data_IF_018226804423
#
_entry.id   IF_018226804423
#
_cell.length_a   1.000
_cell.length_b   1.000
_cell.length_c   1.000
_cell.angle_alpha   90.00
_cell.angle_beta   90.00
_cell.angle_gamma   90.00
#
_symmetry.space_group_name_H-M   'P 1'
#
loop_
_entity.id
_entity.type
_entity.pdbx_description
1 polymer ?
#
# COMPACT_ATOMS: atom_id res chain seq x y z
N UNK A 1 27.54 -13.02 7.94
CA UNK A 1 26.93 -13.77 8.35
C UNK A 1 26.02 -12.78 9.31
N UNK A 2 26.24 -11.45 10.17
CA UNK A 2 25.57 -10.47 10.54
C UNK A 2 24.59 -9.72 9.91
N UNK A 3 24.81 -9.66 8.57
CA UNK A 3 23.72 -8.88 7.59
C UNK A 3 23.01 -9.98 7.41
N UNK A 4 22.89 -11.39 7.34
CA UNK A 4 21.92 -12.50 7.04
C UNK A 4 21.13 -12.85 8.10
N UNK A 5 21.71 -12.98 9.10
CA UNK A 5 21.03 -12.56 10.12
C UNK A 5 19.84 -11.55 10.36
N UNK A 6 20.24 -10.43 10.11
CA UNK A 6 19.42 -9.31 9.92
C UNK A 6 18.09 -9.21 9.13
N UNK A 7 19.07 -9.82 7.88
CA UNK A 7 17.98 -9.75 7.13
C UNK A 7 16.36 -10.92 7.29
N UNK A 8 17.22 -12.20 7.91
CA UNK A 8 16.36 -13.26 7.93
C UNK A 8 15.42 -12.68 9.06
N UNK A 9 15.39 -11.59 10.55
CA UNK A 9 15.11 -11.37 11.07
C UNK A 9 13.69 -9.92 10.57
N UNK A 10 14.55 -9.55 9.73
CA UNK A 10 13.67 -8.52 8.95
C UNK A 10 12.13 -9.03 8.25
N UNK A 11 12.79 -9.96 7.58
CA UNK A 11 11.90 -10.83 6.75
C UNK A 11 11.20 -11.43 7.68
N UNK A 12 11.01 -12.33 8.93
CA UNK A 12 10.19 -12.82 9.37
C UNK A 12 9.10 -11.63 10.09
N UNK A 13 9.77 -10.18 10.50
CA UNK A 13 8.81 -9.43 10.99
C UNK A 13 7.78 -9.19 10.00
N UNK A 14 7.98 -8.82 8.83
CA UNK A 14 7.34 -8.14 7.68
C UNK A 14 6.56 -9.49 6.97
N UNK A 15 6.45 -10.67 7.31
CA UNK A 15 5.84 -11.98 7.31
C UNK A 15 4.94 -11.49 8.09
N UNK A 16 5.10 -11.79 9.41
CA UNK A 16 3.97 -11.50 10.54
C UNK A 16 3.24 -10.01 10.02
N UNK A 17 3.61 -8.82 9.75
CA UNK A 17 2.60 -7.73 9.73
C UNK A 17 1.95 -8.15 8.16
N UNK A 18 2.20 -8.89 6.91
CA UNK A 18 1.61 -8.98 6.31
C UNK A 18 0.08 -10.35 6.44
N UNK A 19 0.49 -11.11 7.31
CA UNK A 19 -0.56 -11.87 7.79
C UNK A 19 -1.45 -11.37 8.71
N UNK A 20 -1.27 -10.34 9.44
CA UNK A 20 -1.99 -9.40 10.47
C UNK A 20 -2.86 -8.64 9.34
N UNK A 21 -2.12 -7.60 8.61
CA UNK A 21 -2.94 -7.34 7.67
C UNK A 21 -4.11 -7.89 6.42
N UNK A 22 -3.71 -9.38 6.35
CA UNK A 22 -4.26 -9.74 5.32
C UNK A 22 -5.89 -10.43 6.51
N UNK A 23 -5.43 -11.10 7.75
CA UNK A 23 -6.91 -10.91 8.51
C UNK A 23 -7.96 -10.11 8.18
N UNK A 24 -7.14 -8.84 8.15
CA UNK A 24 -8.83 -7.48 7.64
C UNK A 24 -8.33 -7.06 6.43
N UNK A 25 -9.71 -7.59 5.31
CA UNK A 25 -9.49 -6.80 3.92
C UNK A 25 -9.45 -5.32 4.09
N UNK A 26 -9.94 -4.62 5.01
CA UNK A 26 -10.35 -3.20 5.15
C UNK A 26 -9.05 -2.78 5.84
N UNK A 27 -8.14 -3.32 5.97
CA UNK A 27 -6.75 -2.77 7.09
C UNK A 27 -5.55 -2.31 5.40
N UNK A 28 -5.82 -3.13 4.36
CA UNK A 28 -4.67 -2.56 3.32
C UNK A 28 -5.64 -1.07 2.60
N UNK A 29 -6.97 -1.12 2.87
CA UNK A 29 -7.55 0.32 2.82
C UNK A 29 -7.26 1.56 3.32
N UNK A 30 -7.33 1.17 4.89
CA UNK A 30 -7.16 2.44 6.02
C UNK A 30 -5.13 2.83 5.75
N UNK A 31 -4.39 1.87 5.05
CA UNK A 31 -3.58 2.16 4.86
C UNK A 31 -3.11 3.26 3.68
N UNK A 32 -3.61 2.48 2.81
CA UNK A 32 -3.79 3.26 1.29
C UNK A 32 -4.33 4.80 1.24
N UNK A 33 -5.50 5.30 2.34
CA UNK A 33 -6.23 6.01 2.82
C UNK A 33 -5.07 7.39 3.48
N UNK A 34 -4.56 6.50 4.97
CA UNK A 34 -3.59 7.23 5.87
C UNK A 34 -2.20 7.46 4.65
N UNK A 35 -1.74 7.05 3.63
CA UNK A 35 -0.64 7.40 2.66
C UNK A 35 -1.20 8.23 1.66
N UNK A 36 -2.42 8.61 1.22
CA UNK A 36 -3.04 9.25 0.73
C UNK A 36 -3.19 10.70 1.39
N UNK A 37 -3.36 10.78 3.18
CA UNK A 37 -3.36 11.96 3.65
C UNK A 37 -2.33 12.54 3.67
N UNK A 38 -1.22 11.55 4.47
CA UNK A 38 0.54 11.46 4.46
C UNK A 38 0.40 12.95 3.30
N UNK A 39 0.33 12.03 1.46
CA UNK A 39 1.25 12.75 0.60
C UNK A 39 0.37 13.89 0.52
N UNK A 40 -0.91 14.19 1.24
CA UNK A 40 -1.47 15.29 0.96
C UNK A 40 -1.36 16.26 1.80
N UNK A 41 -1.01 15.96 2.88
CA UNK A 41 -0.71 16.89 4.12
C UNK A 41 1.32 17.44 3.70
N UNK A 42 2.03 16.89 2.80
CA UNK A 42 3.10 17.08 2.36
C UNK A 42 3.29 17.92 1.25
N UNK A 43 2.62 18.03 0.43
CA UNK A 43 2.34 18.45 -0.90
C UNK A 43 0.86 18.95 -0.71
N UNK A 44 0.48 20.18 -0.14
CA UNK A 44 -0.37 20.83 -0.04
C UNK A 44 -0.82 21.85 -1.53
N UNK A 45 -0.52 21.26 -3.23
CA UNK A 45 -0.84 21.98 -3.76
C UNK A 45 -0.92 20.42 -5.15
N UNK A 46 -1.12 19.59 -4.69
CA UNK A 46 -1.23 18.10 -5.33
C UNK A 46 -2.71 17.85 -5.47
N UNK A 47 -3.76 17.90 -6.09
CA UNK A 47 -5.00 16.99 -5.44
C UNK A 47 -5.01 15.77 -6.20
N UNK A 48 -4.40 14.92 -5.32
CA UNK A 48 -4.68 13.18 -5.37
C UNK A 48 -6.40 13.01 -5.08
N UNK A 49 -6.61 12.70 -6.44
CA UNK A 49 -8.05 11.88 -7.51
C UNK A 49 -7.65 10.78 -7.06
N UNK A 50 -8.55 9.57 -6.15
CA UNK A 50 -8.31 8.22 -6.57
C UNK A 50 -9.24 7.80 -7.67
N UNK A 51 -8.28 7.60 -8.54
CA UNK A 51 -9.04 6.91 -10.17
C UNK A 51 -9.27 5.46 -9.92
N UNK A 52 -10.59 4.82 -9.84
CA UNK A 52 -10.89 3.50 -10.02
C UNK A 52 -10.37 2.99 -11.03
N UNK A 53 -10.10 1.59 -10.24
CA UNK A 53 -9.14 0.80 -11.30
C UNK A 53 -9.95 -0.07 -12.43
N UNK A 54 -11.38 0.10 -12.07
CA UNK A 54 -12.39 -0.19 -12.87
C UNK A 54 -12.96 0.67 -14.35
N UNK A 55 -12.96 1.83 -14.04
CA UNK A 55 -13.03 2.99 -14.89
C UNK A 55 -11.71 2.79 -15.75
N UNK A 56 -10.48 2.73 -15.40
CA UNK A 56 -9.41 2.18 -16.34
C UNK A 56 -9.22 1.26 -17.24
N UNK A 57 -9.89 -0.14 -16.55
CA UNK A 57 -9.93 -1.46 -17.07
C UNK A 57 -11.09 -1.36 -18.51
N UNK A 58 -12.09 -0.05 -18.60
CA UNK A 58 -13.00 0.39 -19.81
C UNK A 58 -12.30 0.73 -21.20
N UNK A 59 -11.26 1.52 -20.20
CA UNK A 59 -10.23 2.30 -21.69
C UNK A 59 -9.10 0.92 -21.80
N UNK A 60 -8.61 0.61 -21.23
CA UNK A 60 -7.62 -0.78 -21.53
C UNK A 60 -7.75 -1.79 -22.31
N UNK A 61 -9.63 -2.34 -22.15
CA UNK A 61 -10.16 -3.46 -22.45
C UNK A 61 -10.80 -3.38 -24.11
N UNK A 62 -10.59 -1.70 -24.55
CA UNK A 62 -10.69 -1.45 -25.45
C UNK A 62 -9.91 -1.06 -26.93
N UNK A 63 -8.96 -1.89 -26.90
CA UNK A 63 -8.01 -2.30 -28.17
C UNK A 63 -8.02 -3.93 -28.42
#
# INVERSE_FOLDING_TARGET
>A
VIAAEGEMNASRALKEASLIISESPAALQLRYLQTLSHIAAENNSTVIFPLPIELLQQFLQRK
#
